data_IF_480074691683
#
_entry.id   IF_480074691683
#
_cell.length_a   1.000
_cell.length_b   1.000
_cell.length_c   1.000
_cell.angle_alpha   90.00
_cell.angle_beta   90.00
_cell.angle_gamma   90.00
#
_symmetry.space_group_name_H-M   'P 1'
#
loop_
_entity.id
_entity.type
_entity.pdbx_description
1 polymer ?
#
# COMPACT_ATOMS: atom_id res chain seq x y z
N UNK A 1 -18.75 -0.87 -13.10
CA UNK A 1 -18.44 -0.32 -12.64
C UNK A 1 -16.77 -0.63 -12.01
N UNK A 2 -16.07 0.11 -11.88
CA UNK A 2 -14.35 -0.43 -11.87
C UNK A 2 -13.82 -0.92 -10.71
N UNK A 3 -14.23 -1.86 -10.28
CA UNK A 3 -13.60 -2.11 -9.03
C UNK A 3 -12.37 -2.15 -9.22
N UNK A 4 -11.38 -1.08 -8.35
CA UNK A 4 -10.00 -1.07 -8.24
C UNK A 4 -9.46 -2.39 -7.37
N UNK A 5 -8.36 -2.87 -7.34
CA UNK A 5 -8.25 -3.65 -6.55
C UNK A 5 -7.57 -3.25 -5.48
N UNK A 6 -7.88 -4.34 -4.45
CA UNK A 6 -7.37 -3.88 -3.06
C UNK A 6 -6.11 -4.21 -2.67
N UNK A 7 -4.62 -3.79 -2.43
CA UNK A 7 -3.43 -4.12 -2.02
C UNK A 7 -3.21 -3.66 -0.63
N UNK A 8 -2.73 -4.53 0.39
CA UNK A 8 -2.51 -4.17 1.29
C UNK A 8 -0.73 -4.31 1.37
N UNK A 9 -0.65 -3.10 1.56
CA UNK A 9 1.09 -3.09 2.11
C UNK A 9 1.71 -3.44 3.45
N UNK A 10 2.70 -4.67 3.37
CA UNK A 10 3.10 -4.54 4.85
C UNK A 10 4.28 -4.22 4.61
N UNK A 11 5.02 -2.61 5.36
CA UNK A 11 6.80 -2.80 4.96
C UNK A 11 7.02 -2.29 6.38
N UNK A 12 8.24 -2.29 6.82
CA UNK A 12 9.08 -2.00 7.58
C UNK A 12 9.31 -0.37 7.58
N UNK A 13 9.58 -0.34 6.16
CA UNK A 13 10.50 0.48 5.79
C UNK A 13 9.00 1.54 5.63
N UNK A 14 8.94 3.02 6.02
CA UNK A 14 8.18 3.67 5.86
C UNK A 14 8.30 4.30 4.15
N UNK A 15 9.60 4.79 4.25
CA UNK A 15 10.08 5.32 3.10
C UNK A 15 9.38 4.31 1.74
N UNK A 16 9.65 3.07 1.56
CA UNK A 16 9.88 2.21 0.88
C UNK A 16 8.04 1.55 0.56
N UNK A 17 7.27 2.01 1.58
CA UNK A 17 6.42 1.57 1.58
C UNK A 17 5.00 2.42 1.11
N UNK A 18 5.46 4.37 1.33
CA UNK A 18 5.06 5.53 0.23
C UNK A 18 5.44 4.64 -1.06
N UNK A 19 6.72 4.39 -1.73
CA UNK A 19 7.17 4.58 -2.60
C UNK A 19 5.95 3.10 -3.48
N UNK A 20 5.92 2.10 -2.86
CA UNK A 20 5.36 0.95 -3.29
C UNK A 20 4.07 1.87 -3.68
N UNK A 21 3.11 2.07 -2.10
CA UNK A 21 1.83 2.66 -2.63
C UNK A 21 1.73 3.34 -3.94
N UNK A 22 2.59 4.63 -3.88
CA UNK A 22 2.32 5.46 -5.09
C UNK A 22 2.19 4.68 -6.49
N UNK A 23 3.28 3.99 -6.26
CA UNK A 23 3.53 2.96 -7.42
C UNK A 23 2.12 2.12 -7.92
N UNK A 24 1.72 1.88 -7.09
CA UNK A 24 0.40 1.01 -7.18
C UNK A 24 -0.81 1.51 -7.60
N UNK A 25 -0.50 2.40 -6.98
CA UNK A 25 -1.65 3.91 -7.10
C UNK A 25 -1.64 4.00 -8.62
N UNK A 26 -0.24 4.41 -9.03
CA UNK A 26 -0.22 5.10 -10.31
C UNK A 26 -0.69 3.83 -11.64
N UNK A 27 -0.60 2.54 -11.25
CA UNK A 27 -1.23 1.81 -12.27
C UNK A 27 -2.45 1.51 -11.95
N UNK A 28 -3.22 2.00 -11.36
CA UNK A 28 -4.86 1.97 -10.98
C UNK A 28 -5.25 1.33 -9.79
N UNK A 29 -4.44 0.71 -8.76
CA UNK A 29 -4.75 -0.07 -7.78
C UNK A 29 -5.03 0.97 -6.81
N UNK A 30 -5.64 0.27 -5.81
CA UNK A 30 -5.77 0.22 -4.21
C UNK A 30 -4.95 0.07 -3.44
N UNK A 31 -3.93 0.97 -2.92
CA UNK A 31 -3.13 0.09 -2.51
C UNK A 31 -2.67 0.85 -0.74
N UNK A 32 -3.06 0.31 0.31
CA UNK A 32 -3.68 0.26 1.45
C UNK A 32 -2.18 0.12 2.25
N UNK A 33 -1.33 1.20 2.99
CA UNK A 33 -0.48 1.01 3.89
C UNK A 33 -0.29 0.48 5.42
N UNK A 34 0.07 -0.86 5.61
CA UNK A 34 -0.18 -1.31 7.34
C UNK A 34 0.57 -0.95 8.14
N UNK A 35 0.18 -0.54 8.72
CA UNK A 35 1.81 0.01 10.21
C UNK A 35 2.53 -1.42 10.46
N UNK A 36 3.12 -1.33 11.08
CA UNK A 36 3.94 -2.39 11.11
C UNK A 36 3.25 -2.92 12.24
N UNK A 37 3.23 -3.65 12.73
CA UNK A 37 2.33 -4.34 12.86
C UNK A 37 2.32 -4.29 14.85
N UNK A 38 3.43 -3.74 14.98
CA UNK A 38 3.54 -3.62 16.65
C UNK A 38 2.39 -3.52 17.08
N UNK A 39 1.71 -2.66 16.33
CA UNK A 39 1.36 -2.82 17.07
C UNK A 39 0.85 -2.69 18.79
N UNK A 40 1.41 -3.23 18.71
CA UNK A 40 1.25 -3.17 19.80
C UNK A 40 0.72 -3.15 20.13
#
# INVERSE_FOLDING_TARGET
MDEKQRILLCEDDENLGMLLREYLQAKGYYAELCPDGDAG
#
